data_IF_942597443184
#
_entry.id   IF_942597443184
#
_cell.length_a   1.000
_cell.length_b   1.000
_cell.length_c   1.000
_cell.angle_alpha   90.00
_cell.angle_beta   90.00
_cell.angle_gamma   90.00
#
_symmetry.space_group_name_H-M   'P 1'
#
loop_
_entity.id
_entity.type
_entity.pdbx_description
1 polymer ?
#
# COMPACT_ATOMS: atom_id res chain seq x y z
N UNK A 1 -9.58 5.18 3.70
CA UNK A 1 -9.74 5.29 4.93
C UNK A 1 -8.95 5.07 6.35
N UNK A 2 -7.66 4.51 6.31
CA UNK A 2 -6.42 4.20 6.38
C UNK A 2 -5.81 5.10 6.33
N UNK A 3 -5.40 5.43 5.33
CA UNK A 3 -4.45 6.43 4.48
C UNK A 3 -4.74 7.98 5.14
N UNK A 4 -5.79 8.20 5.52
CA UNK A 4 -6.30 9.47 6.37
C UNK A 4 -5.96 9.66 7.71
N UNK A 5 -6.28 8.11 8.37
CA UNK A 5 -5.84 8.50 9.53
C UNK A 5 -4.72 8.92 10.34
N UNK A 6 -4.32 9.19 12.06
CA UNK A 6 -3.01 9.26 12.30
C UNK A 6 -2.34 8.78 12.57
N UNK A 7 -0.70 8.84 12.20
CA UNK A 7 -0.06 7.26 12.52
C UNK A 7 -0.34 6.65 13.72
N UNK A 8 -0.57 7.38 14.77
CA UNK A 8 -1.27 6.80 16.28
C UNK A 8 -2.28 5.95 16.21
N UNK A 9 -3.12 6.47 15.18
CA UNK A 9 -4.41 5.37 15.20
C UNK A 9 -4.27 4.17 14.29
N UNK A 10 -3.36 5.03 13.34
CA UNK A 10 -3.39 3.18 12.40
C UNK A 10 -2.74 2.40 13.14
N UNK A 11 -1.48 2.81 13.75
CA UNK A 11 -0.50 2.20 14.43
C UNK A 11 -1.23 1.54 15.26
N UNK A 12 -2.26 1.62 16.55
CA UNK A 12 -2.92 1.08 17.56
C UNK A 12 -4.17 0.22 17.06
N UNK A 13 -4.52 0.30 15.88
CA UNK A 13 -5.31 -0.41 15.23
C UNK A 13 -4.71 -1.63 14.50
N UNK A 14 -3.32 -1.25 13.86
CA UNK A 14 -2.64 -2.44 13.55
C UNK A 14 -2.10 -3.62 14.38
N UNK A 15 -1.51 -2.99 15.52
CA UNK A 15 -1.24 -4.21 16.67
C UNK A 15 -2.38 -4.65 17.40
N UNK A 16 -3.90 -4.07 17.11
CA UNK A 16 -4.94 -4.99 18.13
C UNK A 16 -4.86 -6.06 17.18
N UNK A 17 -6.10 -6.79 17.73
CA UNK A 17 -6.87 -8.17 17.29
C UNK A 17 -7.46 -8.12 16.35
N UNK A 18 -7.99 -6.84 15.55
CA UNK A 18 -8.48 -6.54 13.96
C UNK A 18 -8.07 -7.52 12.69
N UNK A 19 -8.81 -7.76 12.37
CA UNK A 19 -8.14 -8.60 11.35
C UNK A 19 -7.69 -7.48 10.01
N UNK A 20 -7.86 -6.41 10.45
CA UNK A 20 -7.21 -5.38 9.24
C UNK A 20 -7.12 -3.52 9.84
N UNK A 21 -6.07 -2.96 9.57
CA UNK A 21 -5.42 -3.22 8.60
C UNK A 21 -4.49 -4.25 8.89
N UNK A 22 -3.96 -5.00 8.13
CA UNK A 22 -2.90 -6.05 7.76
C UNK A 22 -1.24 -5.99 7.60
N UNK A 23 -0.57 -6.56 8.03
CA UNK A 23 0.64 -6.79 7.42
C UNK A 23 0.96 -6.17 5.83
N UNK A 24 -0.02 -6.32 4.86
CA UNK A 24 -0.14 -5.59 3.80
C UNK A 24 0.01 -3.86 4.00
N UNK A 25 -0.85 -3.78 4.40
CA UNK A 25 -1.11 -2.38 4.83
C UNK A 25 -0.02 -1.75 5.67
N UNK A 26 0.53 -2.17 6.55
CA UNK A 26 2.03 -1.91 6.95
C UNK A 26 2.90 -1.46 6.22
N UNK A 27 3.33 -2.68 5.37
CA UNK A 27 4.11 -2.64 4.29
C UNK A 27 4.12 -1.70 3.30
N UNK A 28 2.88 -1.20 2.99
CA UNK A 28 3.01 -0.46 2.16
C UNK A 28 2.83 1.10 3.07
N UNK A 29 2.65 1.36 4.60
CA UNK A 29 2.86 3.01 4.72
C UNK A 29 4.42 3.01 5.19
N UNK A 30 5.38 1.17 5.76
CA UNK A 30 6.73 1.19 5.38
C UNK A 30 7.25 2.44 4.18
N UNK A 31 6.82 1.71 2.68
CA UNK A 31 6.90 1.83 1.45
C UNK A 31 6.84 3.66 1.61
N UNK A 32 5.52 3.99 2.07
CA UNK A 32 5.32 5.94 1.71
C UNK A 32 6.06 6.65 2.68
N UNK A 33 6.60 5.79 3.64
CA UNK A 33 7.73 6.57 4.30
C UNK A 33 9.20 6.68 3.83
N UNK A 34 9.70 5.59 3.03
CA UNK A 34 10.65 5.35 2.07
C UNK A 34 10.61 6.22 0.57
N UNK A 35 9.20 6.18 0.33
CA UNK A 35 9.00 7.45 -0.82
C UNK A 35 9.21 8.93 -0.55
N UNK A 36 8.37 9.03 0.63
CA UNK A 36 8.68 10.60 1.12
C UNK A 36 10.46 11.00 1.37
N UNK A 37 11.14 9.78 1.98
CA UNK A 37 12.29 10.59 2.27
C UNK A 37 13.01 10.24 0.93
N UNK A 38 12.84 9.71 0.30
CA UNK A 38 13.27 9.99 -1.62
C UNK A 38 13.35 11.28 -2.51
N UNK A 39 11.63 12.32 -1.77
CA UNK A 39 11.13 12.83 -2.62
C UNK A 39 11.84 14.35 -1.35
N UNK A 40 12.05 14.56 -0.51
CA UNK A 40 12.41 15.26 0.67
C UNK A 40 14.32 15.37 0.11
N UNK A 41 14.81 14.48 -0.13
CA UNK A 41 16.60 14.51 -0.77
C UNK A 41 16.43 15.26 -2.11
N UNK A 42 15.29 14.87 -2.90
CA UNK A 42 15.41 15.89 -4.19
C UNK A 42 14.78 16.75 -4.21
N UNK A 43 13.82 17.33 -3.33
CA UNK A 43 13.56 18.22 -2.78
C UNK A 43 14.71 19.68 -2.64
N UNK A 44 15.33 18.80 -1.13
CA UNK A 44 16.40 19.25 -0.79
C UNK A 44 18.02 19.43 -1.91
N UNK A 45 18.07 18.75 -2.96
CA UNK A 45 18.99 18.98 -4.01
C UNK A 45 19.02 20.24 -5.37
N UNK A 46 17.93 19.76 -5.85
CA UNK A 46 16.91 20.97 -7.04
C UNK A 46 17.31 22.31 -6.81
N UNK A 47 17.32 23.08 -7.52
CA UNK A 47 17.71 24.22 -7.78
C UNK A 47 19.36 25.09 -6.98
N UNK A 48 19.78 24.13 -6.31
CA UNK A 48 21.04 24.06 -5.78
C UNK A 48 22.16 24.03 -6.81
N UNK A 49 22.86 25.77 -7.01
CA UNK A 49 24.21 25.43 -8.02
C UNK A 49 25.12 24.55 -7.36
N UNK A 50 25.71 23.90 -6.75
CA UNK A 50 26.35 22.97 -6.41
C UNK A 50 26.10 21.64 -6.56
N UNK A 51 24.49 21.35 -7.17
CA UNK A 51 24.07 20.26 -8.00
C UNK A 51 23.67 20.53 -8.97
N UNK A 52 23.90 21.93 -10.05
CA UNK A 52 23.61 21.79 -10.93
C UNK A 52 23.37 21.00 -12.34
N UNK A 53 24.46 20.02 -12.37
CA UNK A 53 24.49 18.82 -12.97
C UNK A 53 23.33 17.53 -12.88
N UNK A 54 22.64 17.36 -11.62
CA UNK A 54 22.25 16.46 -11.57
C UNK A 54 20.47 16.88 -11.10
N UNK A 55 20.20 17.99 -11.39
CA UNK A 55 19.38 19.02 -11.11
C UNK A 55 17.68 18.12 -12.21
N UNK A 56 18.20 17.70 -13.56
CA UNK A 56 17.22 17.57 -14.30
C UNK A 56 17.02 15.55 -13.54
N UNK A 57 18.09 15.01 -13.15
CA UNK A 57 17.51 13.98 -12.64
C UNK A 57 17.19 13.84 -11.63
N UNK A 58 17.37 14.59 -10.98
CA UNK A 58 16.53 14.92 -9.45
C UNK A 58 14.78 15.33 -9.67
N UNK A 59 14.88 16.24 -10.86
CA UNK A 59 13.06 15.90 -11.06
C UNK A 59 13.00 15.08 -11.14
N UNK A 60 13.07 14.04 -12.21
CA UNK A 60 12.84 13.08 -12.75
C UNK A 60 12.68 12.14 -11.53
N UNK A 61 13.49 11.78 -10.31
CA UNK A 61 13.40 11.08 -9.56
C UNK A 61 12.27 11.56 -8.92
N UNK A 62 12.08 12.92 -8.46
CA UNK A 62 11.02 13.18 -7.80
C UNK A 62 9.42 13.00 -8.17
N UNK A 63 9.35 12.77 -9.32
CA UNK A 63 7.86 12.79 -10.02
C UNK A 63 8.25 11.08 -10.00
N UNK A 64 8.95 10.29 -9.76
CA UNK A 64 8.81 9.06 -9.69
C UNK A 64 8.31 8.51 -7.96
N UNK A 65 9.36 9.52 -7.25
CA UNK A 65 8.86 8.97 -5.90
C UNK A 65 7.48 9.28 -5.21
N UNK A 66 7.04 10.68 -5.66
CA UNK A 66 5.53 11.22 -5.71
C UNK A 66 4.50 10.04 -6.18
N UNK A 67 4.90 9.44 -7.38
CA UNK A 67 4.29 8.42 -8.00
C UNK A 67 3.73 7.17 -6.84
N UNK A 68 5.03 6.72 -6.68
CA UNK A 68 5.31 5.71 -5.46
C UNK A 68 4.28 5.85 -4.26
N UNK A 69 4.67 7.03 -3.69
CA UNK A 69 3.90 7.44 -2.76
C UNK A 69 2.69 7.56 -2.49
N UNK A 70 2.12 8.25 -3.68
CA UNK A 70 0.48 7.99 -4.03
C UNK A 70 0.18 6.51 -3.99
N UNK A 71 0.55 5.94 -5.18
CA UNK A 71 0.24 4.42 -5.42
C UNK A 71 0.45 3.63 -4.08
N UNK A 72 1.77 3.99 -2.78
CA UNK A 72 1.19 3.56 -1.59
C UNK A 72 0.54 3.82 -0.74
N UNK A 73 0.07 5.25 -0.68
CA UNK A 73 -1.29 5.44 0.06
C UNK A 73 -2.47 4.54 -0.58
N UNK A 74 -2.83 4.60 -1.68
CA UNK A 74 -3.66 3.69 -2.45
C UNK A 74 -3.66 2.42 -1.82
N UNK A 75 -2.84 1.88 -1.74
CA UNK A 75 -2.37 0.57 -0.96
C UNK A 75 -2.64 0.20 0.47
N UNK A 76 -2.70 0.88 1.07
CA UNK A 76 -3.38 0.68 2.55
C UNK A 76 -4.31 0.39 2.60
N UNK A 77 -5.27 1.22 1.67
CA UNK A 77 -6.68 0.62 1.64
C UNK A 77 -7.02 -0.28 0.53
N UNK A 78 -6.46 -0.49 -0.06
CA UNK A 78 -6.43 -1.69 -1.22
C UNK A 78 -6.75 -2.94 -0.64
N UNK A 79 -5.40 -2.79 0.72
CA UNK A 79 -5.17 -4.49 1.29
C UNK A 79 -6.40 -4.54 2.06
N UNK A 80 -6.34 -3.83 2.91
CA UNK A 80 -7.88 -3.55 3.83
C UNK A 80 -9.49 -4.44 2.90
N UNK A 81 -9.18 -3.96 1.98
CA UNK A 81 -10.60 -4.39 0.89
C UNK A 81 -10.51 -5.32 0.59
N UNK A 82 -8.96 -5.88 0.74
CA UNK A 82 -9.13 -7.85 -0.38
C UNK A 82 -9.35 -9.12 0.62
N UNK A 83 -8.58 -7.96 1.89
CA UNK A 83 -9.58 -9.49 3.37
C UNK A 83 -10.66 -9.87 2.88
N UNK A 84 -12.03 -9.05 3.24
CA UNK A 84 -13.22 -9.30 2.91
C UNK A 84 -13.57 -10.04 1.89
N UNK A 85 -12.87 -9.94 0.80
CA UNK A 85 -13.60 -10.77 -0.53
C UNK A 85 -12.90 -11.79 -0.75
N UNK A 86 -11.26 -12.30 -0.11
CA UNK A 86 -10.88 -13.77 0.59
C UNK A 86 -11.56 -13.99 1.61
N UNK A 87 -12.17 -14.44 2.19
CA UNK A 87 -13.14 -14.78 3.39
C UNK A 87 -14.32 -14.55 2.92
N UNK A 88 -14.88 -13.99 2.17
CA UNK A 88 -16.01 -14.56 1.45
C UNK A 88 -16.37 -15.68 0.33
N UNK A 89 -15.08 -15.63 -0.53
CA UNK A 89 -14.87 -16.78 -1.34
C UNK A 89 -14.47 -17.96 -0.41
N UNK A 90 -13.58 -17.80 0.62
CA UNK A 90 -13.20 -18.95 1.79
C UNK A 90 -15.13 -19.48 2.39
N UNK A 91 -15.64 -18.77 2.61
CA UNK A 91 -17.55 -19.07 2.83
C UNK A 91 -18.13 -20.30 1.78
N UNK A 92 -18.10 -19.82 0.51
CA UNK A 92 -18.76 -20.72 -0.13
C UNK A 92 -18.85 -21.70 -0.10
N UNK A 93 -19.83 -22.46 -0.38
CA UNK A 93 -20.18 -24.12 -0.42
C UNK A 93 -19.27 -24.78 -1.00
N UNK A 94 -18.83 -26.06 -0.31
CA UNK A 94 -17.73 -27.04 -0.86
C UNK A 94 -18.27 -28.46 -0.77
N UNK A 95 -19.49 -28.70 -0.84
CA UNK A 95 -20.42 -30.06 -0.57
C UNK A 95 -20.20 -30.75 -2.05
N UNK A 96 -20.44 -30.34 -3.11
CA UNK A 96 -20.40 -30.70 -4.59
C UNK A 96 -19.26 -30.70 -5.41
N UNK A 97 -18.74 -31.47 -6.12
CA UNK A 97 -17.57 -30.93 -7.05
C UNK A 97 -17.48 -29.44 -7.63
N UNK A 98 -19.14 -29.33 -8.32
CA UNK A 98 -18.95 -27.78 -8.49
C UNK A 98 -18.63 -27.03 -7.83
N UNK A 99 -19.31 -26.47 -6.71
CA UNK A 99 -19.22 -25.67 -5.81
C UNK A 99 -17.58 -25.89 -5.23
N UNK A 100 -17.05 -27.10 -4.77
CA UNK A 100 -15.62 -26.77 -4.61
C UNK A 100 -14.43 -26.07 -5.91
N UNK A 101 -15.10 -26.31 -7.39
CA UNK A 101 -14.54 -25.59 -8.23
C UNK A 101 -14.43 -24.09 -8.46
N UNK A 102 -15.95 -23.48 -7.79
CA UNK A 102 -16.42 -22.08 -8.39
C UNK A 102 -15.59 -21.83 -6.63
N UNK A 103 -15.84 -22.37 -5.69
CA UNK A 103 -15.07 -21.75 -4.27
C UNK A 103 -13.29 -21.92 -4.75
N UNK A 104 -12.54 -22.66 -5.16
CA UNK A 104 -11.16 -22.23 -5.67
C UNK A 104 -10.91 -21.06 -6.68
N UNK A 105 -11.93 -21.27 -7.74
CA UNK A 105 -11.60 -19.74 -8.51
C UNK A 105 -12.32 -18.57 -8.20
N UNK A 106 -12.65 -18.64 -7.28
CA UNK A 106 -13.45 -17.38 -6.45
C UNK A 106 -12.57 -17.13 -5.24
N UNK A 107 -11.46 -18.25 -4.59
CA UNK A 107 -10.13 -17.63 -3.59
C UNK A 107 -9.26 -17.29 -4.67
N UNK A 108 -8.96 -18.06 -5.72
CA UNK A 108 -7.76 -17.57 -6.67
C UNK A 108 -8.09 -15.83 -7.43
N UNK A 109 -9.52 -15.47 -7.34
CA UNK A 109 -9.75 -14.57 -8.02
C UNK A 109 -9.57 -13.00 -6.89
N UNK A 110 -10.03 -13.59 -5.71
CA UNK A 110 -10.15 -12.37 -4.52
C UNK A 110 -9.02 -11.86 -4.08
#
# INVERSE_FOLDING_TARGET
MYADETLRSFADTLASGSPAPGGGSGAAVAGVAGAALVAMVCNLTIGRAKFADVDSAMRDLLLKAERQRMRLLELVDEDTLAYPRVIAAYRLPRETDEEKRARRDAIQQA
#
